data_IF_522860833345
#
_entry.id   IF_522860833345
#
_cell.length_a   1.000
_cell.length_b   1.000
_cell.length_c   1.000
_cell.angle_alpha   90.00
_cell.angle_beta   90.00
_cell.angle_gamma   90.00
#
_symmetry.space_group_name_H-M   'P 1'
#
loop_
_entity.id
_entity.type
_entity.pdbx_description
1 polymer ?
#
# COMPACT_ATOMS: atom_id res chain seq x y z
N UNK A 1 -19.61 11.86 19.23
CA UNK A 1 -19.62 13.04 17.56
C UNK A 1 -18.73 12.64 16.87
N UNK A 2 -18.95 13.88 16.15
CA UNK A 2 -17.86 13.33 14.45
C UNK A 2 -16.08 14.19 14.99
N UNK A 3 -16.09 15.33 15.61
CA UNK A 3 -15.06 15.47 16.20
C UNK A 3 -14.51 14.74 16.64
N UNK A 4 -14.35 13.76 17.88
CA UNK A 4 -13.92 12.27 18.74
C UNK A 4 -13.74 11.95 17.77
N UNK A 5 -14.48 11.27 16.39
CA UNK A 5 -14.25 10.71 15.67
C UNK A 5 -12.78 10.43 14.03
N UNK A 6 -12.75 12.39 14.26
CA UNK A 6 -11.86 12.99 13.48
C UNK A 6 -11.06 12.87 14.05
N UNK A 7 -10.67 12.97 15.66
CA UNK A 7 -9.71 13.35 16.57
C UNK A 7 -8.97 11.98 16.32
N UNK A 8 -9.99 10.57 16.78
CA UNK A 8 -9.31 9.13 17.42
C UNK A 8 -8.61 8.87 15.49
N UNK A 9 -8.91 9.01 15.04
CA UNK A 9 -8.47 8.28 13.00
C UNK A 9 -7.32 9.62 12.96
N UNK A 10 -6.85 10.36 13.67
CA UNK A 10 -6.11 10.76 13.15
C UNK A 10 -4.57 11.16 14.22
N UNK A 11 -4.97 10.31 15.49
CA UNK A 11 -4.14 10.56 16.95
C UNK A 11 -3.61 9.15 16.82
N UNK A 12 -4.58 8.22 16.52
CA UNK A 12 -4.23 6.79 17.18
C UNK A 12 -3.13 6.51 16.03
N UNK A 13 -2.44 5.75 16.70
CA UNK A 13 -1.19 4.49 16.37
C UNK A 13 -1.61 2.96 16.00
N UNK A 14 -2.55 2.88 15.29
CA UNK A 14 -3.24 1.69 14.21
C UNK A 14 -2.76 1.38 13.28
N UNK A 15 -2.98 0.09 12.45
CA UNK A 15 -2.84 -0.12 11.00
C UNK A 15 -4.30 0.31 10.40
N UNK A 16 -5.39 -0.55 10.99
CA UNK A 16 -6.81 -0.45 10.92
C UNK A 16 -7.52 0.49 11.86
N UNK A 17 -8.76 1.27 11.45
CA UNK A 17 -9.22 1.46 12.44
C UNK A 17 -10.30 1.71 12.27
N UNK A 18 -11.69 1.35 13.25
CA UNK A 18 -13.00 1.30 12.95
C UNK A 18 -13.92 2.39 13.67
N UNK A 19 -14.98 2.95 13.22
CA UNK A 19 -16.10 3.40 14.51
C UNK A 19 -17.22 3.29 13.47
N UNK A 20 -17.70 2.84 14.91
CA UNK A 20 -19.09 2.15 15.11
C UNK A 20 -19.29 0.77 14.42
N UNK A 21 -18.14 0.47 14.38
CA UNK A 21 -18.21 -1.04 13.34
C UNK A 21 -17.71 -1.96 14.92
N UNK A 22 -17.64 -3.11 14.58
CA UNK A 22 -17.29 -4.68 15.92
C UNK A 22 -16.38 -5.21 15.37
N UNK A 23 -15.72 -4.82 13.94
CA UNK A 23 -14.41 -5.26 13.31
C UNK A 23 -13.56 -4.38 12.20
N UNK A 24 -12.96 -3.90 12.28
CA UNK A 24 -12.07 -3.05 11.58
C UNK A 24 -11.08 -3.94 10.18
N UNK A 25 -12.04 -4.58 9.73
CA UNK A 25 -11.47 -5.51 8.83
C UNK A 25 -11.86 -4.97 7.77
N UNK A 26 -10.57 -4.63 7.02
CA UNK A 26 -10.33 -3.90 5.26
C UNK A 26 -11.30 -4.91 4.22
N UNK A 27 -11.96 -4.25 3.19
CA UNK A 27 -12.52 -5.38 2.55
C UNK A 27 -11.25 -5.60 1.56
N UNK A 28 -11.41 -6.82 0.48
CA UNK A 28 -10.30 -7.88 0.17
C UNK A 28 -8.82 -6.46 -1.09
N UNK A 29 -9.50 -5.09 -1.06
CA UNK A 29 -9.08 -4.49 -2.48
C UNK A 29 -8.04 -3.47 -1.71
N UNK A 30 -8.66 -3.44 -0.17
CA UNK A 30 -7.91 -2.46 0.44
C UNK A 30 -6.06 -3.64 1.51
N UNK A 31 -5.23 -2.88 1.51
CA UNK A 31 -4.22 -3.18 2.63
C UNK A 31 -4.62 -4.04 4.04
N UNK A 32 -3.95 -5.12 4.49
CA UNK A 32 -4.58 -5.13 5.82
C UNK A 32 -3.17 -4.67 6.79
N UNK A 33 -3.35 -3.66 7.61
CA UNK A 33 -2.73 -3.00 8.23
C UNK A 33 -2.24 -3.15 9.00
N UNK A 34 -1.53 -3.39 9.83
CA UNK A 34 -0.65 -3.60 11.25
C UNK A 34 0.87 -2.30 11.65
N UNK A 35 0.30 -1.67 12.90
CA UNK A 35 1.81 -0.69 13.09
C UNK A 35 1.96 -1.60 14.53
N UNK A 36 3.56 -1.10 14.47
CA UNK A 36 4.10 -1.42 16.00
C UNK A 36 4.32 -3.04 15.91
N UNK A 37 4.68 -3.17 17.14
CA UNK A 37 4.83 -5.12 17.49
C UNK A 37 3.92 -5.75 16.42
N UNK A 38 2.58 -5.10 15.73
CA UNK A 38 1.33 -6.01 15.05
C UNK A 38 1.60 -6.13 13.59
N UNK A 39 3.18 -5.66 13.28
CA UNK A 39 3.45 -6.06 11.90
C UNK A 39 4.82 -5.47 11.75
N UNK A 40 5.68 -7.11 11.06
CA UNK A 40 7.12 -6.76 10.73
C UNK A 40 6.82 -6.64 9.09
N UNK A 41 7.68 -5.47 8.68
CA UNK A 41 7.99 -5.38 7.06
C UNK A 41 7.31 -3.89 6.56
N UNK A 42 7.38 -3.48 5.33
CA UNK A 42 6.90 -2.63 4.65
C UNK A 42 5.34 -3.12 3.89
N UNK A 43 5.41 -4.12 2.80
CA UNK A 43 4.39 -4.69 2.33
C UNK A 43 3.41 -5.36 3.22
N UNK A 44 2.06 -5.05 3.57
CA UNK A 44 1.11 -5.47 3.99
C UNK A 44 0.55 -6.98 3.36
N UNK A 45 0.02 -7.91 3.54
CA UNK A 45 -0.87 -9.13 2.63
C UNK A 45 -1.73 -8.82 2.32
N UNK A 46 -2.32 -7.93 1.89
CA UNK A 46 -3.52 -7.87 1.04
C UNK A 46 -3.83 -6.94 -0.22
N UNK A 47 -4.16 -6.75 -0.75
CA UNK A 47 -4.67 -5.70 -2.05
C UNK A 47 -2.82 -5.95 -2.60
N UNK A 48 -2.90 -4.41 -3.48
CA UNK A 48 -1.29 -4.16 -4.16
C UNK A 48 -0.03 -4.45 -3.37
N UNK A 49 0.01 -4.31 -2.40
CA UNK A 49 1.01 -4.67 -1.44
C UNK A 49 1.11 -6.21 -1.20
N UNK A 50 0.33 -7.15 -1.21
CA UNK A 50 0.43 -8.49 -1.78
C UNK A 50 1.06 -8.26 -2.90
N UNK A 51 0.39 -8.31 -4.01
CA UNK A 51 0.74 -8.05 -5.50
C UNK A 51 2.67 -7.77 -5.34
N UNK A 52 2.98 -6.81 -4.97
CA UNK A 52 4.22 -6.29 -4.70
C UNK A 52 5.22 -7.44 -3.89
N UNK A 53 4.56 -7.68 -3.34
CA UNK A 53 5.60 -8.41 -2.34
C UNK A 53 6.13 -9.73 -3.30
N UNK A 54 4.75 -10.18 -3.77
CA UNK A 54 4.62 -11.28 -4.51
C UNK A 54 5.45 -11.51 -5.96
N UNK A 55 5.64 -10.27 -6.52
CA UNK A 55 6.27 -9.99 -7.54
C UNK A 55 7.57 -8.94 -7.37
N UNK A 56 8.16 -9.15 -8.84
CA UNK A 56 9.47 -8.06 -8.98
C UNK A 56 9.05 -7.12 -10.09
N UNK A 57 9.39 -5.85 -9.79
CA UNK A 57 9.44 -4.62 -10.57
C UNK A 57 10.29 -4.56 -11.18
N UNK A 58 9.83 -4.76 -12.69
CA UNK A 58 11.51 -5.08 -13.91
C UNK A 58 11.08 -4.04 -15.04
N UNK A 59 12.49 -3.28 -14.43
CA UNK A 59 12.36 -1.81 -15.62
C UNK A 59 13.34 -2.11 -17.08
N UNK A 60 12.41 -2.02 -18.40
CA UNK A 60 12.88 -2.35 -19.84
C UNK A 60 12.80 -1.14 -20.56
N UNK A 61 13.71 -0.61 -21.61
CA UNK A 61 14.06 -0.26 -22.03
C UNK A 61 14.95 -0.46 -23.19
N UNK A 62 13.85 0.11 -23.97
CA UNK A 62 14.38 -0.39 -25.68
C UNK A 62 13.88 0.85 -26.58
N UNK A 63 15.22 0.23 -27.97
CA UNK A 63 14.99 1.10 -28.88
C UNK A 63 15.45 0.24 -30.30
N UNK A 64 14.74 0.44 -30.99
CA UNK A 64 14.85 -0.26 -32.62
C UNK A 64 14.89 1.03 -33.41
N UNK A 65 15.85 1.30 -33.89
CA UNK A 65 16.13 2.01 -35.15
C UNK A 65 16.61 1.73 -35.91
N UNK A 66 15.69 1.67 -37.72
CA UNK A 66 16.06 1.33 -38.96
C UNK A 66 17.44 1.42 -39.21
N UNK A 67 18.04 2.81 -38.99
CA UNK A 67 19.50 3.64 -38.98
C UNK A 67 19.11 4.49 -38.05
N UNK A 68 20.87 3.95 -37.57
CA UNK A 68 21.82 5.26 -36.41
C UNK A 68 21.22 6.45 -36.79
N UNK A 69 20.28 6.99 -35.96
CA UNK A 69 19.99 8.27 -35.47
C UNK A 69 21.32 9.87 -35.28
N UNK A 70 22.24 8.81 -34.56
CA UNK A 70 23.36 9.49 -34.06
C UNK A 70 24.49 10.05 -34.75
N UNK A 71 24.83 11.36 -35.79
CA UNK A 71 25.79 11.51 -36.58
C UNK A 71 26.42 12.66 -35.41
N UNK A 72 27.21 12.45 -35.29
CA UNK A 72 28.18 13.85 -34.01
C UNK A 72 28.62 14.78 -35.28
#
# INVERSE_FOLDING_TARGET
NGSSARKFRNEVEAGNIGINIGVAAPMAFFPFSGWKDSFFGTLHGQSNHAVEFYTQTKVVVERWPKEWSRKF
#
